data_IF_052274756998
#
_entry.id   IF_052274756998
#
_cell.length_a   1.000
_cell.length_b   1.000
_cell.length_c   1.000
_cell.angle_alpha   90.00
_cell.angle_beta   90.00
_cell.angle_gamma   90.00
#
_symmetry.space_group_name_H-M   'P 1'
#
loop_
_entity.id
_entity.type
_entity.pdbx_description
1 polymer ?
#
# COMPACT_ATOMS: atom_id res chain seq x y z
N UNK A 1 -3.63 -20.61 -3.28
CA UNK A 1 -5.46 -20.45 -3.04
C UNK A 1 -5.03 -19.59 -2.31
N UNK A 2 -5.58 -18.60 -2.70
CA UNK A 2 -5.46 -17.18 -1.93
C UNK A 2 -6.98 -17.85 -0.51
N UNK A 3 -6.60 -17.42 0.69
CA UNK A 3 -7.58 -17.59 1.48
C UNK A 3 -8.63 -16.14 1.42
N UNK A 4 -9.52 -16.55 0.65
CA UNK A 4 -10.65 -15.48 0.27
C UNK A 4 -11.84 -15.68 1.00
N UNK A 5 -12.20 -15.95 2.49
CA UNK A 5 -13.74 -16.13 3.22
C UNK A 5 -14.27 -15.20 4.03
N UNK A 6 -14.89 -14.44 4.40
CA UNK A 6 -15.34 -13.55 5.06
C UNK A 6 -15.99 -12.40 5.45
N UNK A 7 -16.98 -11.66 4.67
CA UNK A 7 -17.24 -10.26 4.89
C UNK A 7 -18.16 -9.69 3.76
N UNK A 8 -19.17 -10.13 3.29
CA UNK A 8 -20.24 -10.19 2.37
C UNK A 8 -21.51 -9.51 3.07
N UNK A 9 -21.35 -9.56 4.40
CA UNK A 9 -22.91 -8.51 4.88
C UNK A 9 -22.31 -7.20 5.66
N UNK A 10 -20.85 -6.63 5.87
CA UNK A 10 -20.44 -5.96 6.37
C UNK A 10 -20.27 -4.03 5.61
N UNK A 11 -21.16 -3.08 5.99
CA UNK A 11 -21.36 -2.20 5.32
C UNK A 11 -20.18 -1.24 5.90
N UNK A 12 -19.29 -0.85 5.09
CA UNK A 12 -17.79 -0.03 5.50
C UNK A 12 -17.97 1.09 5.03
N UNK A 13 -17.76 1.89 6.00
CA UNK A 13 -18.17 3.61 5.77
C UNK A 13 -16.64 4.25 6.12
N UNK A 14 -15.99 5.14 5.03
CA UNK A 14 -14.66 6.07 5.09
C UNK A 14 -15.42 7.19 5.19
N UNK A 15 -15.89 8.06 5.56
CA UNK A 15 -16.09 9.44 5.90
C UNK A 15 -14.64 10.62 6.17
N UNK A 16 -14.23 11.23 4.90
CA UNK A 16 -13.48 12.38 5.01
C UNK A 16 -14.03 13.33 5.14
N UNK A 17 -12.91 14.45 6.28
CA UNK A 17 -13.64 15.51 7.07
C UNK A 17 -12.48 16.49 6.71
N UNK A 18 -12.73 17.88 6.23
CA UNK A 18 -11.81 18.78 5.93
C UNK A 18 -11.27 18.86 4.52
N UNK A 19 -11.00 20.00 3.89
CA UNK A 19 -10.45 20.62 2.42
C UNK A 19 -9.46 20.68 2.38
N UNK A 20 -8.75 20.35 3.46
CA UNK A 20 -7.20 20.80 3.81
C UNK A 20 -6.51 19.17 2.81
N UNK A 21 -5.58 19.71 1.83
CA UNK A 21 -4.56 18.32 1.05
C UNK A 21 -3.53 17.71 2.45
N UNK A 22 -3.15 18.59 3.83
CA UNK A 22 -1.96 18.17 4.08
C UNK A 22 -2.03 17.21 5.26
N UNK A 23 -3.73 16.74 5.42
CA UNK A 23 -4.04 16.37 6.82
C UNK A 23 -5.75 15.67 6.71
N UNK A 24 -5.47 15.09 5.47
CA UNK A 24 -7.25 14.48 5.73
C UNK A 24 -7.44 13.72 7.03
N UNK A 25 -8.48 14.41 7.64
CA UNK A 25 -9.15 13.40 8.82
C UNK A 25 -10.07 12.63 8.23
N UNK A 26 -9.73 11.00 8.90
CA UNK A 26 -10.67 10.32 7.97
C UNK A 26 -11.04 9.41 8.88
N UNK A 27 -12.63 9.13 9.33
CA UNK A 27 -13.50 8.18 10.35
C UNK A 27 -13.61 6.77 9.25
N UNK A 28 -13.38 5.96 10.11
CA UNK A 28 -13.69 4.60 9.36
C UNK A 28 -14.78 3.73 10.35
N UNK A 29 -15.74 3.27 9.79
CA UNK A 29 -16.45 2.38 10.55
C UNK A 29 -17.09 1.43 9.73
N UNK A 30 -17.45 0.45 10.35
CA UNK A 30 -18.32 -1.19 9.90
C UNK A 30 -19.32 -1.38 10.77
N UNK A 31 -19.91 -1.56 10.11
CA UNK A 31 -21.93 -1.82 10.60
C UNK A 31 -22.23 -2.83 9.44
N UNK A 32 -22.64 -3.52 10.35
CA UNK A 32 -23.72 -4.79 10.13
C UNK A 32 -25.38 -4.87 9.03
N UNK A 33 -25.22 -3.02 8.82
CA UNK A 33 -26.75 -3.18 8.12
C UNK A 33 -26.37 -1.50 8.18
N UNK A 34 -26.86 -0.97 6.46
CA UNK A 34 -27.66 0.18 6.32
C UNK A 34 -28.32 1.01 7.37
N UNK A 35 -29.44 0.38 8.20
CA UNK A 35 -30.49 1.37 8.75
C UNK A 35 -29.03 1.73 10.06
N UNK A 36 -28.23 0.94 10.33
CA UNK A 36 -27.27 1.44 11.44
C UNK A 36 -26.35 2.85 11.19
N UNK A 37 -25.80 2.11 9.62
CA UNK A 37 -24.95 3.15 9.28
C UNK A 37 -25.63 4.61 8.74
N UNK A 38 -26.61 4.93 8.92
CA UNK A 38 -27.45 5.72 8.28
C UNK A 38 -28.22 6.31 10.22
N UNK A 39 -28.31 5.68 11.18
CA UNK A 39 -28.22 5.86 12.42
C UNK A 39 -27.03 6.74 12.50
N UNK A 40 -26.34 5.99 12.76
CA UNK A 40 -24.64 6.93 12.97
C UNK A 40 -24.33 8.26 12.55
N UNK A 41 -24.53 7.90 10.82
CA UNK A 41 -24.46 9.35 10.11
C UNK A 41 -25.20 10.62 10.76
N UNK A 42 -26.48 10.39 11.46
CA UNK A 42 -27.11 11.39 11.80
C UNK A 42 -27.01 11.65 13.10
N UNK A 43 -25.99 11.62 13.90
CA UNK A 43 -24.89 11.70 15.19
C UNK A 43 -23.71 12.80 14.37
N UNK A 44 -23.45 13.72 15.64
CA UNK A 44 -22.27 14.52 15.05
C UNK A 44 -21.13 13.37 15.25
N UNK A 45 -20.09 13.18 14.07
CA UNK A 45 -19.08 12.86 13.76
C UNK A 45 -18.02 13.02 15.14
N UNK A 46 -17.53 11.88 15.66
CA UNK A 46 -16.55 11.88 16.58
C UNK A 46 -15.50 12.43 16.69
N UNK A 47 -14.75 12.81 17.27
CA UNK A 47 -13.56 13.43 17.50
C UNK A 47 -12.73 12.72 16.21
N UNK A 48 -11.51 12.88 16.01
CA UNK A 48 -10.58 12.11 14.94
C UNK A 48 -9.41 11.67 16.10
N UNK A 49 -9.18 10.45 15.91
CA UNK A 49 -8.39 10.27 16.71
C UNK A 49 -6.54 11.05 16.19
N UNK A 50 -6.24 11.01 17.66
CA UNK A 50 -4.94 11.86 17.47
C UNK A 50 -4.18 11.05 16.02
N UNK A 51 -3.54 12.22 15.30
CA UNK A 51 -2.44 11.90 14.04
C UNK A 51 -1.50 10.97 14.81
N UNK A 52 -1.53 9.48 14.23
CA UNK A 52 -0.50 8.67 14.73
C UNK A 52 0.93 9.49 13.47
N UNK A 53 1.95 9.85 14.02
CA UNK A 53 2.68 9.89 13.18
C UNK A 53 3.29 7.96 12.30
N UNK A 54 3.35 8.19 11.36
CA UNK A 54 3.33 6.99 10.33
C UNK A 54 4.58 6.83 10.94
N UNK A 55 5.03 5.65 11.66
CA UNK A 55 6.29 5.33 12.01
C UNK A 55 6.92 4.32 11.21
N UNK A 56 7.47 5.02 9.73
CA UNK A 56 7.94 3.91 9.13
C UNK A 56 7.82 2.46 9.61
N UNK A 57 7.47 1.11 9.19
CA UNK A 57 7.70 0.12 9.99
C UNK A 57 8.93 -0.67 9.24
N UNK A 58 9.50 -1.12 10.55
CA UNK A 58 10.47 -1.92 10.06
C UNK A 58 10.35 -2.83 9.30
N UNK A 59 9.58 -3.03 8.89
CA UNK A 59 8.94 -3.92 7.27
C UNK A 59 9.13 -3.05 6.31
N UNK A 60 8.82 -2.08 6.17
CA UNK A 60 8.75 -1.45 4.84
C UNK A 60 10.24 -1.29 4.08
N UNK A 61 11.10 -0.88 5.53
CA UNK A 61 12.33 -0.43 5.27
C UNK A 61 13.60 -1.68 4.58
N UNK A 62 12.62 -3.17 5.38
CA UNK A 62 13.30 -4.08 4.70
C UNK A 62 12.90 -4.17 3.46
N UNK A 63 11.66 -4.12 3.07
CA UNK A 63 10.86 -4.54 1.61
C UNK A 63 11.91 -3.57 0.66
N UNK A 64 11.86 -2.43 1.05
CA UNK A 64 12.76 -0.94 0.43
C UNK A 64 14.56 -1.84 -0.35
N UNK A 65 14.82 -1.94 1.00
CA UNK A 65 16.10 -2.39 0.74
C UNK A 65 16.48 -3.89 -0.18
N UNK A 66 15.35 -4.93 0.63
CA UNK A 66 15.86 -6.48 -0.72
C UNK A 66 15.25 -5.70 -1.96
N UNK A 67 14.00 -5.12 -2.44
CA UNK A 67 14.01 -4.37 -3.94
C UNK A 67 14.93 -3.96 -4.02
N UNK A 68 15.69 -2.96 -3.87
CA UNK A 68 16.81 -2.30 -4.65
C UNK A 68 17.89 -3.20 -4.62
N UNK A 69 18.03 -4.33 -3.45
CA UNK A 69 19.16 -4.75 -4.14
C UNK A 69 18.65 -6.47 -5.37
N UNK A 70 17.57 -6.42 -5.39
CA UNK A 70 16.93 -7.16 -6.67
C UNK A 70 17.03 -6.44 -8.05
N UNK A 71 16.71 -5.04 -7.89
CA UNK A 71 16.75 -4.05 -8.98
C UNK A 71 18.58 -4.25 -9.28
N UNK A 72 19.51 -3.69 -8.52
CA UNK A 72 21.10 -3.77 -8.74
C UNK A 72 20.94 -5.04 -9.85
N UNK A 73 20.96 -6.55 -9.01
CA UNK A 73 21.44 -7.17 -9.66
C UNK A 73 20.35 -7.95 -10.44
N UNK A 74 19.68 -7.43 -10.78
CA UNK A 74 18.95 -7.52 -12.66
C UNK A 74 19.37 -6.83 -12.95
N UNK A 75 19.81 -5.35 -12.94
CA UNK A 75 20.83 -4.35 -13.52
C UNK A 75 22.12 -5.57 -13.81
N UNK A 76 22.86 -6.08 -13.33
CA UNK A 76 24.34 -7.20 -13.41
C UNK A 76 24.13 -7.64 -14.06
N UNK A 77 23.00 -8.29 -14.05
CA UNK A 77 22.78 -9.07 -15.09
C UNK A 77 22.56 -9.02 -16.47
N UNK A 78 21.79 -8.06 -16.62
CA UNK A 78 21.63 -7.78 -17.83
C UNK A 78 23.01 -7.13 -18.77
N UNK A 79 23.48 -6.65 -17.73
CA UNK A 79 25.10 -5.76 -18.47
C UNK A 79 25.56 -6.99 -18.51
N UNK A 80 25.96 -8.27 -17.54
CA UNK A 80 26.81 -9.28 -17.93
C UNK A 80 26.52 -9.65 -19.02
N UNK A 81 24.79 -9.90 -19.47
CA UNK A 81 24.60 -10.92 -20.46
C UNK A 81 24.93 -9.89 -22.09
N UNK A 82 24.68 -8.48 -21.62
CA UNK A 82 25.49 -7.57 -22.78
C UNK A 82 26.65 -7.68 -22.95
N UNK A 83 27.84 -7.98 -22.08
CA UNK A 83 28.86 -7.96 -22.08
C UNK A 83 29.23 -9.05 -22.72
N UNK A 84 28.40 -10.51 -22.23
CA UNK A 84 28.95 -12.02 -22.73
C UNK A 84 28.13 -11.49 -24.38
N UNK A 85 27.12 -11.54 -24.88
CA UNK A 85 26.52 -11.18 -26.17
C UNK A 85 27.45 -10.36 -27.36
N UNK A 86 28.17 -9.04 -26.85
CA UNK A 86 29.02 -8.21 -27.47
C UNK A 86 30.43 -9.16 -27.64
N UNK A 87 31.04 -9.72 -26.80
CA UNK A 87 31.93 -11.00 -26.56
C UNK A 87 31.80 -12.00 -27.53
N UNK A 88 30.77 -12.76 -27.55
CA UNK A 88 30.82 -13.77 -28.56
C UNK A 88 30.17 -13.38 -30.03
N UNK A 89 29.60 -12.29 -30.20
CA UNK A 89 29.26 -11.48 -31.88
C UNK A 89 30.67 -10.94 -32.20
N UNK A 90 31.27 -10.38 -31.38
CA UNK A 90 32.15 -9.75 -31.39
C UNK A 90 33.83 -10.19 -31.39
N UNK A 91 33.58 -11.56 -30.83
CA UNK A 91 34.86 -12.39 -30.72
C UNK A 91 35.58 -13.50 -31.80
N UNK A 92 35.22 -13.03 -33.41
CA UNK A 92 35.88 -13.63 -34.36
C UNK A 92 36.46 -12.68 -35.57
N UNK A 93 37.56 -12.34 -34.85
CA UNK A 93 38.98 -11.85 -35.81
C UNK A 93 40.18 -12.01 -34.63
#
# INVERSE_FOLDING_TARGET
MLDVDGGADWLHLEVTRGELPEAPEYVDASFCTQAHAAEWLSRPLPPPPPSVAMRADWRERLFGVAFALCAVWAVGLMLLGAYALVRLLGGWD
#
